data_IF_165686878275
#
_entry.id   IF_165686878275
#
_cell.length_a   1.000
_cell.length_b   1.000
_cell.length_c   1.000
_cell.angle_alpha   90.00
_cell.angle_beta   90.00
_cell.angle_gamma   90.00
#
_symmetry.space_group_name_H-M   'P 1'
#
loop_
_entity.id
_entity.type
_entity.pdbx_description
1 polymer ?
#
# COMPACT_ATOMS: atom_id res chain seq x y z
N UNK A 1 60.08 16.13 -53.56
CA UNK A 1 59.94 17.80 -54.18
C UNK A 1 58.84 18.11 -54.78
N UNK A 2 58.21 19.12 -54.22
CA UNK A 2 57.13 20.00 -54.09
C UNK A 2 56.26 19.89 -55.68
N UNK A 3 54.74 19.90 -54.94
CA UNK A 3 53.68 19.72 -56.33
C UNK A 3 53.57 20.59 -57.25
N UNK A 4 52.91 20.99 -58.15
CA UNK A 4 51.37 21.57 -58.22
C UNK A 4 50.58 20.80 -59.03
N UNK A 5 49.41 20.98 -58.42
CA UNK A 5 48.51 21.32 -59.43
C UNK A 5 46.82 21.71 -58.77
N UNK A 6 46.64 22.66 -58.40
CA UNK A 6 45.09 23.23 -58.92
C UNK A 6 44.37 22.91 -57.43
N UNK A 7 44.36 24.03 -56.29
CA UNK A 7 43.11 24.90 -55.98
C UNK A 7 41.73 24.70 -56.55
N UNK A 8 40.79 24.12 -55.56
CA UNK A 8 39.56 24.58 -56.13
C UNK A 8 38.92 24.72 -54.66
N UNK A 9 38.89 25.70 -54.25
CA UNK A 9 37.96 26.47 -53.87
C UNK A 9 36.79 25.63 -52.62
N UNK A 10 36.95 26.29 -52.11
CA UNK A 10 35.36 26.59 -50.50
C UNK A 10 34.81 25.16 -50.14
N UNK A 11 34.28 26.15 -48.99
CA UNK A 11 32.92 25.83 -48.18
C UNK A 11 31.91 24.67 -47.70
N UNK A 12 32.03 24.23 -46.55
CA UNK A 12 31.32 24.83 -46.43
C UNK A 12 31.05 24.35 -44.69
N UNK A 13 31.53 24.81 -43.41
CA UNK A 13 30.76 24.69 -42.27
C UNK A 13 29.48 25.12 -42.29
N UNK A 14 28.61 24.35 -41.96
CA UNK A 14 27.39 23.91 -41.62
C UNK A 14 26.86 22.09 -41.41
N UNK A 15 26.54 21.25 -40.79
CA UNK A 15 25.46 21.70 -39.87
C UNK A 15 25.79 20.81 -38.62
N UNK A 16 26.05 21.60 -37.28
CA UNK A 16 25.96 21.42 -36.08
C UNK A 16 24.97 21.90 -35.71
N UNK A 17 23.57 20.85 -35.66
CA UNK A 17 22.36 21.40 -35.19
C UNK A 17 21.31 20.54 -35.61
N UNK A 18 20.61 19.14 -34.97
CA UNK A 18 19.77 18.18 -35.35
C UNK A 18 20.22 16.53 -35.79
N UNK A 19 20.07 16.01 -34.71
CA UNK A 19 18.22 15.86 -33.21
C UNK A 19 19.02 15.16 -32.30
N UNK A 20 18.98 15.90 -31.41
CA UNK A 20 18.65 15.40 -30.47
C UNK A 20 17.16 15.71 -29.81
N UNK A 21 16.30 14.62 -29.95
CA UNK A 21 14.61 14.87 -30.02
C UNK A 21 14.50 13.23 -29.50
N UNK A 22 13.31 12.95 -28.72
CA UNK A 22 12.86 12.04 -28.07
C UNK A 22 13.40 11.17 -27.24
N UNK A 23 14.14 11.76 -26.13
CA UNK A 23 14.39 10.74 -25.03
C UNK A 23 13.32 11.57 -23.51
N UNK A 24 12.00 11.73 -24.01
CA UNK A 24 11.42 12.19 -23.40
C UNK A 24 9.64 11.53 -22.99
N UNK A 25 9.74 10.53 -22.75
CA UNK A 25 8.22 9.75 -21.81
C UNK A 25 8.58 9.87 -20.92
N UNK A 26 7.59 11.33 -20.02
CA UNK A 26 7.77 11.53 -18.36
C UNK A 26 7.93 9.97 -17.76
N UNK A 27 8.09 10.31 -17.08
CA UNK A 27 8.53 9.63 -15.36
C UNK A 27 6.74 9.18 -15.11
N UNK A 28 6.86 8.42 -15.50
CA UNK A 28 5.46 7.19 -14.26
C UNK A 28 5.68 7.10 -13.32
N UNK A 29 5.17 8.06 -12.60
CA UNK A 29 4.85 7.89 -11.16
C UNK A 29 5.81 8.10 -10.01
N UNK A 30 6.62 9.57 -10.07
CA UNK A 30 6.98 9.52 -8.47
C UNK A 30 5.94 9.57 -7.57
N UNK A 31 6.20 8.10 -7.10
CA UNK A 31 5.14 7.60 -5.67
C UNK A 31 6.32 8.45 -4.48
N UNK A 32 5.28 9.50 -4.41
CA UNK A 32 5.54 10.76 -2.98
C UNK A 32 6.15 9.83 -1.73
N UNK A 33 7.10 9.69 -1.53
CA UNK A 33 7.51 8.67 -0.05
C UNK A 33 6.14 8.98 0.45
N UNK A 34 5.61 8.28 1.50
CA UNK A 34 4.98 8.67 2.10
C UNK A 34 5.81 8.77 3.31
N UNK A 35 6.33 10.08 4.09
CA UNK A 35 7.92 10.48 4.48
C UNK A 35 7.56 10.62 6.11
N UNK A 36 6.43 10.40 6.50
CA UNK A 36 6.02 11.02 7.55
C UNK A 36 5.74 9.60 8.93
N UNK A 37 5.48 8.46 8.32
CA UNK A 37 4.80 7.24 9.35
C UNK A 37 5.93 6.11 8.73
N UNK A 38 5.87 5.33 10.10
CA UNK A 38 6.47 3.97 9.83
C UNK A 38 5.23 3.39 10.03
N UNK A 39 4.79 2.09 9.19
CA UNK A 39 3.38 1.45 9.58
C UNK A 39 3.57 0.08 9.78
N UNK A 40 2.99 -0.55 10.95
CA UNK A 40 3.23 -1.93 11.08
C UNK A 40 2.29 -2.72 11.43
N UNK A 41 2.01 -3.98 11.36
CA UNK A 41 0.88 -4.31 11.16
C UNK A 41 0.67 -5.76 12.12
N UNK A 42 0.46 -6.33 13.19
CA UNK A 42 0.60 -7.58 13.85
C UNK A 42 -0.45 -8.44 13.94
N UNK A 43 -0.72 -9.87 13.73
CA UNK A 43 -2.08 -10.34 14.29
C UNK A 43 -1.64 -10.71 15.93
N UNK A 44 -0.66 -10.54 16.38
CA UNK A 44 -0.63 -10.58 18.18
C UNK A 44 -0.59 -9.55 18.51
N UNK A 45 -1.06 -9.33 20.07
CA UNK A 45 -1.46 -7.87 20.86
C UNK A 45 -0.01 -7.42 21.02
N UNK A 46 0.75 -6.10 21.34
CA UNK A 46 1.93 -5.89 21.90
C UNK A 46 1.68 -6.15 23.27
N UNK A 47 2.45 -6.69 23.98
CA UNK A 47 2.84 -6.98 25.73
C UNK A 47 3.23 -5.48 25.76
N UNK A 48 2.73 -5.20 27.28
CA UNK A 48 3.33 -3.97 27.71
C UNK A 48 4.57 -4.25 28.12
N UNK A 49 5.08 -2.95 26.79
CA UNK A 49 6.35 -2.66 27.02
C UNK A 49 6.77 -1.31 26.83
N UNK A 50 8.00 -1.50 28.12
CA UNK A 50 8.31 -0.09 29.13
C UNK A 50 8.69 1.58 27.88
N UNK A 51 8.94 0.58 27.07
CA UNK A 51 9.22 2.18 26.30
C UNK A 51 8.99 2.12 25.07
N UNK A 52 8.47 3.55 24.08
CA UNK A 52 8.14 3.43 22.64
C UNK A 52 9.24 2.44 21.81
N UNK A 53 10.44 3.06 21.72
CA UNK A 53 11.90 2.27 21.11
C UNK A 53 11.39 0.71 20.93
N UNK A 54 11.61 0.01 22.59
CA UNK A 54 11.13 -1.54 22.89
C UNK A 54 9.56 -2.03 21.70
N UNK A 55 8.26 -0.94 21.95
CA UNK A 55 7.49 -1.36 21.36
C UNK A 55 7.48 -0.80 19.70
N UNK A 56 8.77 0.05 19.52
CA UNK A 56 8.32 -0.29 17.94
C UNK A 56 9.37 -1.23 17.43
N UNK A 57 10.66 -1.69 17.80
CA UNK A 57 11.85 -3.14 17.89
C UNK A 57 10.37 -4.07 17.92
N UNK A 58 9.56 -4.32 18.97
CA UNK A 58 8.83 -5.30 18.82
C UNK A 58 7.64 -5.46 17.55
N UNK A 59 7.17 -4.32 17.25
CA UNK A 59 6.18 -4.12 15.94
C UNK A 59 7.03 -4.49 15.03
N UNK A 60 8.00 -4.06 14.60
CA UNK A 60 9.10 -4.63 13.25
C UNK A 60 9.47 -5.59 13.46
N UNK A 61 9.51 -6.36 14.53
CA UNK A 61 10.29 -7.99 14.82
C UNK A 61 8.68 -8.96 14.52
N UNK A 62 7.30 -8.46 14.73
CA UNK A 62 6.33 -8.92 14.79
C UNK A 62 5.70 -8.66 13.68
N UNK A 63 6.54 -7.92 12.66
CA UNK A 63 5.08 -7.42 11.76
C UNK A 63 4.67 -8.89 10.80
N UNK A 64 3.67 -8.62 10.19
CA UNK A 64 3.07 -9.94 9.29
C UNK A 64 2.96 -8.60 7.84
N UNK A 65 3.01 -9.94 6.81
CA UNK A 65 2.74 -9.24 5.55
C UNK A 65 1.62 -10.36 4.58
N UNK A 66 0.94 -10.77 6.12
CA UNK A 66 -0.21 -11.77 5.67
C UNK A 66 -1.09 -11.91 6.68
N UNK A 67 -2.48 -11.89 6.87
CA UNK A 67 -3.29 -12.05 8.16
C UNK A 67 -4.32 -12.81 7.74
N UNK A 68 -4.42 -13.96 8.63
CA UNK A 68 -5.00 -14.89 8.65
C UNK A 68 -6.41 -14.72 9.32
N UNK A 69 -7.06 -15.38 8.50
CA UNK A 69 -8.95 -14.73 8.63
C UNK A 69 -9.36 -15.86 10.38
N UNK A 70 -10.12 -15.25 10.58
CA UNK A 70 -10.95 -15.74 11.84
C UNK A 70 -11.73 -17.15 11.44
N UNK A 71 -11.95 -18.14 12.35
CA UNK A 71 -12.09 -19.42 12.17
C UNK A 71 -13.68 -19.60 12.61
N UNK A 72 -13.58 -18.78 13.98
CA UNK A 72 -14.78 -19.07 15.24
C UNK A 72 -15.98 -18.58 14.54
N UNK A 73 -16.14 -17.60 13.78
CA UNK A 73 -17.42 -17.30 13.05
C UNK A 73 -17.81 -18.45 11.47
N UNK A 74 -19.15 -17.87 11.44
CA UNK A 74 -20.08 -18.70 10.11
C UNK A 74 -18.54 -17.75 8.84
N UNK A 75 -18.48 -18.24 7.76
CA UNK A 75 -17.81 -18.09 6.60
C UNK A 75 -18.17 -16.37 6.33
N UNK A 76 -19.44 -15.93 6.44
CA UNK A 76 -19.81 -14.41 6.10
C UNK A 76 -19.79 -13.46 7.11
N UNK A 77 -19.20 -14.30 8.32
CA UNK A 77 -19.19 -13.27 9.45
C UNK A 77 -17.78 -13.24 10.11
N UNK A 78 -16.80 -14.15 9.22
CA UNK A 78 -15.58 -14.34 9.85
C UNK A 78 -14.81 -12.71 8.78
N UNK A 79 -13.62 -12.32 9.36
CA UNK A 79 -12.83 -11.03 9.55
C UNK A 79 -11.41 -11.60 10.02
N UNK A 80 -10.44 -10.49 9.46
CA UNK A 80 -9.05 -10.39 9.57
C UNK A 80 -9.13 -9.38 10.96
N UNK A 81 -7.95 -10.17 11.75
CA UNK A 81 -7.53 -9.62 12.96
C UNK A 81 -6.74 -9.00 13.42
N UNK A 82 -6.02 -7.68 13.54
CA UNK A 82 -4.68 -7.36 13.83
C UNK A 82 -4.68 -5.80 14.82
N UNK A 83 -3.57 -5.90 15.12
CA UNK A 83 -3.19 -4.86 15.47
C UNK A 83 -2.22 -3.93 14.70
N UNK A 84 -2.40 -2.28 14.36
CA UNK A 84 -1.46 -1.39 13.65
C UNK A 84 -0.97 -0.90 14.78
N UNK A 85 0.19 -0.65 14.92
CA UNK A 85 1.22 0.19 15.23
C UNK A 85 2.06 1.22 14.49
N UNK A 86 1.58 2.50 14.13
CA UNK A 86 2.18 3.39 13.34
C UNK A 86 3.41 4.12 14.31
N UNK A 87 4.30 4.78 13.99
CA UNK A 87 4.97 5.36 14.38
C UNK A 87 5.74 6.80 13.62
N UNK A 88 5.31 7.90 14.01
CA UNK A 88 5.59 8.87 13.25
C UNK A 88 6.95 9.47 13.60
N UNK A 89 7.57 10.24 12.78
CA UNK A 89 8.85 11.17 12.66
C UNK A 89 8.62 11.66 13.44
N UNK A 90 7.92 12.89 13.54
CA UNK A 90 7.39 14.50 13.91
C UNK A 90 5.99 13.69 15.22
N UNK A 91 5.89 14.31 15.84
CA UNK A 91 4.31 14.75 16.43
C UNK A 91 3.44 14.97 15.29
N UNK A 92 2.11 14.13 15.52
CA UNK A 92 1.13 14.46 14.43
C UNK A 92 0.43 15.78 14.00
N UNK A 93 0.55 16.58 15.43
CA UNK A 93 0.06 18.43 15.34
C UNK A 93 -1.68 17.92 14.98
N UNK A 94 -2.36 16.90 15.34
CA UNK A 94 -3.50 16.47 14.83
C UNK A 94 -4.11 15.30 15.94
N UNK A 95 -5.43 15.58 16.33
CA UNK A 95 -6.02 14.14 17.30
C UNK A 95 -6.43 13.22 16.41
N UNK A 96 -6.80 13.65 15.13
CA UNK A 96 -7.14 12.58 13.89
C UNK A 96 -6.20 11.83 12.81
N UNK A 97 -6.34 11.10 12.56
CA UNK A 97 -5.37 10.19 11.87
C UNK A 97 -6.60 9.44 11.00
N UNK A 98 -6.71 9.50 9.69
CA UNK A 98 -7.22 7.84 8.82
C UNK A 98 -6.29 6.93 8.01
N UNK A 99 -6.84 5.77 8.30
CA UNK A 99 -6.18 4.81 7.73
C UNK A 99 -6.80 4.37 6.62
N UNK A 100 -6.80 4.59 5.22
CA UNK A 100 -7.60 4.86 3.80
C UNK A 100 -6.66 3.22 3.14
N UNK A 101 -7.91 2.23 3.26
CA UNK A 101 -7.71 1.17 2.37
C UNK A 101 -7.90 1.04 0.90
N UNK A 102 -6.54 0.55 0.16
CA UNK A 102 -7.19 0.03 -1.20
C UNK A 102 -7.03 -1.09 -1.31
N UNK A 103 -7.97 -1.76 -2.69
CA UNK A 103 -7.63 -3.45 -2.67
C UNK A 103 -6.68 -2.88 -4.11
N UNK A 104 -5.56 -4.05 -4.01
CA UNK A 104 -4.77 -3.72 -4.95
C UNK A 104 -5.00 -5.46 -6.19
N UNK A 105 -5.64 -6.35 -5.72
CA UNK A 105 -6.03 -7.42 -5.98
C UNK A 105 -5.60 -8.72 -5.76
N UNK A 106 -5.20 -9.70 -6.23
CA UNK A 106 -4.53 -10.64 -6.26
C UNK A 106 -3.21 -10.47 -6.72
N UNK A 107 -2.19 -10.89 -5.79
CA UNK A 107 -0.75 -10.28 -6.17
C UNK A 107 -0.36 -8.98 -5.43
N UNK A 108 -1.15 -7.93 -5.38
CA UNK A 108 -1.39 -6.44 -5.69
C UNK A 108 -0.38 -5.61 -6.34
N UNK A 109 -0.49 -6.10 -7.78
CA UNK A 109 -0.23 -5.44 -9.01
C UNK A 109 -1.25 -4.70 -9.60
N UNK A 110 -2.63 -4.95 -9.40
CA UNK A 110 -3.37 -4.29 -9.80
C UNK A 110 -3.88 -2.38 -9.51
N UNK A 111 -4.59 -1.98 -10.52
CA UNK A 111 -4.77 -0.46 -10.47
C UNK A 111 -4.90 0.15 -8.02
N UNK A 112 -5.19 0.93 -7.48
CA UNK A 112 -5.75 1.66 -6.55
C UNK A 112 -7.64 1.36 -6.86
N UNK A 113 -7.96 0.97 -5.86
CA UNK A 113 -9.48 0.27 -5.84
C UNK A 113 -9.68 1.13 -4.37
N UNK A 114 -10.57 2.15 -4.35
CA UNK A 114 -10.40 2.50 -2.66
C UNK A 114 -11.56 1.72 -2.19
N UNK A 115 -11.26 0.92 -1.09
CA UNK A 115 -12.40 -0.13 -0.35
C UNK A 115 -13.09 0.24 0.64
N UNK A 116 -11.90 1.02 1.74
CA UNK A 116 -12.78 1.73 3.40
C UNK A 116 -12.00 3.11 3.53
N UNK A 117 -12.21 3.23 4.59
CA UNK A 117 -11.39 4.30 5.40
C UNK A 117 -11.93 3.88 6.89
N UNK A 118 -10.90 4.15 7.75
CA UNK A 118 -11.17 3.91 9.05
C UNK A 118 -10.38 5.10 9.89
N UNK A 119 -11.69 6.19 10.81
CA UNK A 119 -10.80 7.08 11.53
C UNK A 119 -10.59 6.91 13.02
N UNK A 120 -9.38 7.23 13.44
CA UNK A 120 -8.74 7.13 14.53
C UNK A 120 -8.19 8.39 15.15
N UNK A 121 -8.52 8.41 16.67
CA UNK A 121 -8.69 9.36 17.49
C UNK A 121 -7.19 9.51 18.32
N UNK A 122 -6.19 10.32 18.07
CA UNK A 122 -5.12 9.85 19.01
C UNK A 122 -5.75 10.48 20.77
N UNK A 123 -4.63 10.07 21.81
CA UNK A 123 -5.07 10.53 23.05
C UNK A 123 -4.82 12.02 23.20
N UNK A 124 -3.24 12.43 22.64
CA UNK A 124 -2.87 13.40 22.38
C UNK A 124 -2.32 14.08 21.24
N UNK A 125 -1.85 15.38 21.13
CA UNK A 125 -0.97 15.94 19.78
C UNK A 125 -0.01 15.99 19.68
N UNK A 126 0.86 15.57 20.87
CA UNK A 126 2.21 14.93 21.11
C UNK A 126 2.62 13.95 21.09
N UNK A 127 1.52 12.81 20.78
CA UNK A 127 1.73 11.54 20.63
C UNK A 127 2.22 10.98 19.66
N UNK A 128 3.97 10.30 19.46
CA UNK A 128 4.18 9.57 18.02
C UNK A 128 3.83 8.54 17.55
N UNK A 129 3.68 7.42 18.71
CA UNK A 129 3.82 5.99 18.28
C UNK A 129 2.44 5.74 18.96
N UNK A 130 1.26 5.04 18.38
CA UNK A 130 0.20 4.45 18.81
C UNK A 130 -0.06 3.09 18.11
N UNK A 131 -1.01 2.41 18.78
CA UNK A 131 -1.69 1.16 18.87
C UNK A 131 -2.94 1.16 18.62
N UNK A 132 -3.50 0.45 17.43
CA UNK A 132 -4.84 0.62 17.42
C UNK A 132 -5.33 -0.86 16.68
N UNK A 133 -6.03 -1.41 17.05
CA UNK A 133 -7.29 -2.59 16.85
C UNK A 133 -7.55 -2.60 15.95
N UNK A 134 -7.58 -3.15 14.12
CA UNK A 134 -7.77 -3.16 13.13
C UNK A 134 -8.73 -4.48 13.09
N UNK A 135 -10.05 -4.20 12.65
CA UNK A 135 -11.07 -5.09 11.73
C UNK A 135 -11.25 -5.20 10.80
N UNK A 136 -10.54 -5.62 9.45
CA UNK A 136 -11.23 -6.15 8.49
C UNK A 136 -12.81 -6.92 8.52
N UNK A 137 -13.36 -6.52 8.07
CA UNK A 137 -15.09 -7.88 7.70
C UNK A 137 -14.59 -8.14 6.17
N UNK A 138 -14.91 -9.16 6.40
CA UNK A 138 -14.99 -10.28 5.36
C UNK A 138 -16.24 -9.41 4.32
N UNK A 139 -17.25 -8.70 4.53
CA UNK A 139 -18.39 -8.03 3.47
C UNK A 139 -17.26 -6.72 2.55
N UNK A 140 -16.05 -5.85 3.62
CA UNK A 140 -15.43 -4.78 2.77
C UNK A 140 -13.96 -5.77 2.47
N UNK A 141 -13.70 -6.76 2.33
CA UNK A 141 -12.11 -7.43 2.54
C UNK A 141 -12.33 -8.78 1.93
N UNK A 142 -11.60 -9.01 0.92
CA UNK A 142 -11.75 -10.39 0.00
C UNK A 142 -10.58 -11.40 0.50
N UNK A 143 -10.82 -12.74 0.13
CA UNK A 143 -9.81 -13.25 0.56
C UNK A 143 -8.66 -13.39 -0.51
N UNK A 144 -7.46 -13.59 -0.19
CA UNK A 144 -6.42 -13.53 -1.27
C UNK A 144 -6.06 -12.56 -1.93
N UNK A 145 -6.94 -11.55 -1.32
CA UNK A 145 -6.17 -10.22 -2.00
C UNK A 145 -5.54 -9.51 -1.31
N UNK A 146 -4.49 -8.85 -1.66
CA UNK A 146 -3.41 -7.56 -1.15
C UNK A 146 -4.22 -6.13 -1.31
N UNK A 147 -3.99 -5.69 0.15
CA UNK A 147 -4.63 -4.16 0.72
C UNK A 147 -3.18 -3.68 0.81
N UNK A 148 -3.79 -1.91 -0.11
CA UNK A 148 -2.70 -0.61 0.51
C UNK A 148 -3.44 -0.06 1.34
N UNK A 149 -2.69 -0.40 2.54
CA UNK A 149 -3.32 0.72 3.82
C UNK A 149 -2.44 1.87 3.72
N UNK A 150 -3.12 3.12 3.32
CA UNK A 150 -2.30 4.12 3.63
C UNK A 150 -2.82 5.39 4.84
N UNK A 151 -1.85 5.75 5.73
CA UNK A 151 -2.11 6.38 6.82
C UNK A 151 -1.80 7.94 5.91
N UNK A 152 -3.24 8.29 6.61
CA UNK A 152 -3.03 10.22 6.24
C UNK A 152 -3.63 11.28 7.37
N UNK A 153 -3.32 12.32 7.69
CA UNK A 153 -3.62 13.23 8.25
C UNK A 153 -4.05 14.58 7.60
N UNK A 154 -5.03 15.33 8.23
CA UNK A 154 -5.17 16.43 6.99
C UNK A 154 -5.10 16.30 5.72
N UNK A 155 -5.47 14.77 5.37
CA UNK A 155 -5.69 14.55 4.00
C UNK A 155 -4.08 14.37 3.12
N UNK A 156 -3.37 14.30 3.74
CA UNK A 156 -1.69 14.38 3.98
C UNK A 156 -1.27 13.41 4.10
N UNK A 157 -0.78 12.03 2.90
CA UNK A 157 -0.62 11.00 3.14
C UNK A 157 0.77 11.15 4.08
N UNK A 158 0.77 10.04 5.03
CA UNK A 158 2.00 10.59 6.11
C UNK A 158 2.95 8.65 6.41
N UNK A 159 1.92 7.30 6.09
CA UNK A 159 2.94 6.17 5.84
C UNK A 159 1.70 5.35 5.04
N UNK A 160 2.68 4.23 4.29
CA UNK A 160 1.79 3.32 3.54
C UNK A 160 2.27 1.62 4.03
N UNK A 161 1.50 0.77 3.68
CA UNK A 161 2.18 -0.35 4.10
C UNK A 161 1.11 -1.31 3.32
N UNK A 162 1.43 -2.73 2.54
CA UNK A 162 1.15 -3.29 2.17
C UNK A 162 0.71 -4.65 3.37
N UNK A 163 -0.61 -5.45 3.15
CA UNK A 163 -0.87 -6.41 3.42
C UNK A 163 -1.97 -7.32 2.43
N UNK A 164 -1.10 -8.35 2.45
CA UNK A 164 -2.04 -9.48 2.01
C UNK A 164 -2.73 -10.34 2.87
N UNK A 165 -4.26 -10.78 1.93
CA UNK A 165 -5.32 -11.51 3.36
C UNK A 165 -5.65 -13.23 3.03
N UNK A 166 -5.47 -14.07 4.21
CA UNK A 166 -5.57 -15.26 3.75
C UNK A 166 -7.05 -15.89 4.72
N UNK A 167 -7.38 -16.18 3.31
CA UNK A 167 -9.01 -16.97 3.95
C UNK A 167 -9.29 -17.95 3.17
N UNK A 168 -10.61 -18.74 3.15
CA UNK A 168 -11.27 -19.96 2.23
C UNK A 168 -12.08 -18.72 1.67
N UNK A 169 -12.08 -19.13 -0.27
CA UNK A 169 -13.10 -18.66 -1.41
C UNK A 169 -13.95 -19.62 -1.12
N UNK A 170 -15.47 -19.14 -0.71
CA UNK A 170 -16.78 -19.19 -0.95
C UNK A 170 -16.86 -20.50 -2.18
N UNK A 171 -16.50 -21.74 -1.77
CA UNK A 171 -16.66 -22.43 -3.28
C UNK A 171 -18.38 -22.53 -3.21
N UNK A 172 -18.69 -22.14 -4.28
CA UNK A 172 -20.09 -22.15 -4.84
C UNK A 172 -20.23 -23.82 -5.66
N UNK A 173 -20.20 -24.91 -4.84
CA UNK A 173 -20.74 -26.18 -5.53
C UNK A 173 -22.11 -26.21 -6.17
N UNK A 174 -22.22 -25.81 -7.11
CA UNK A 174 -23.46 -25.55 -7.67
C UNK A 174 -23.71 -27.11 -8.12
N UNK A 175 -24.31 -27.85 -7.14
CA UNK A 175 -25.45 -28.98 -7.71
C UNK A 175 -27.28 -28.04 -7.86
N UNK A 176 -27.37 -27.72 -9.13
CA UNK A 176 -28.45 -27.47 -9.74
C UNK A 176 -29.24 -28.84 -10.04
N UNK A 177 -30.17 -29.37 -9.11
CA UNK A 177 -30.82 -30.31 -8.89
C UNK A 177 -32.07 -29.92 -10.05
N UNK A 178 -32.11 -29.74 -11.66
CA UNK A 178 -32.81 -29.73 -12.59
C UNK A 178 -34.43 -30.79 -12.21
N UNK A 179 -34.73 -30.89 -11.14
CA UNK A 179 -35.95 -31.75 -11.46
C UNK A 179 -37.46 -30.78 -11.21
N UNK A 180 -38.09 -30.67 -12.15
CA UNK A 180 -39.40 -29.73 -12.24
C UNK A 180 -39.31 -30.75 -13.92
N UNK A 181 -40.37 -31.96 -14.05
CA UNK A 181 -41.19 -32.08 -14.61
C UNK A 181 -42.29 -31.90 -14.53
N UNK A 182 -43.09 -31.39 -15.54
CA UNK A 182 -43.94 -31.25 -15.62
C UNK A 182 -44.57 -30.88 -16.88
N UNK A 183 -45.84 -31.35 -17.19
CA UNK A 183 -46.33 -32.40 -18.26
C UNK A 183 -47.51 -31.68 -19.03
#
# INVERSE_FOLDING_TARGET
MHDPTKAWVAALAAVLCGLSFLAATTEVGAQRRPSGAQVYITQTRPPRLPTERALIGWARSHRSRFLDETHEDELAQRKWLATMVVAFRRQVGDLEYQALFYDRGRGGHEERRFTRSMAFMLNSRDERTFVQPLRLPRPDFQPLHTYEMVITVRRQEMGTTMIALRGEEPRRTGRVDFTDEDR
#
